data_IF_406643186832
#
_entry.id   IF_406643186832
#
_cell.length_a   1.000
_cell.length_b   1.000
_cell.length_c   1.000
_cell.angle_alpha   90.00
_cell.angle_beta   90.00
_cell.angle_gamma   90.00
#
_symmetry.space_group_name_H-M   'P 1'
#
loop_
_entity.id
_entity.type
_entity.pdbx_description
1 polymer ?
#
# COMPACT_ATOMS: atom_id res chain seq x y z
N UNK A 1 2.17 18.71 12.34
CA UNK A 1 1.27 18.40 11.03
C UNK A 1 1.94 17.43 10.62
N UNK A 2 0.32 16.58 9.67
CA UNK A 2 0.95 15.26 9.26
C UNK A 2 1.86 15.52 8.36
N UNK A 3 3.23 14.72 9.02
CA UNK A 3 4.00 14.03 8.07
C UNK A 3 3.86 13.78 6.53
N UNK A 4 3.87 14.20 5.48
CA UNK A 4 4.30 13.65 3.93
C UNK A 4 4.44 12.85 3.55
N UNK A 5 4.68 11.99 3.32
CA UNK A 5 5.85 10.64 3.09
C UNK A 5 5.91 10.14 1.67
N UNK A 6 6.61 9.51 0.69
CA UNK A 6 6.53 8.73 -0.12
C UNK A 6 7.44 7.25 0.20
N UNK A 7 6.60 6.46 0.24
CA UNK A 7 7.19 4.75 0.91
C UNK A 7 7.13 4.15 -0.24
N UNK A 8 7.93 3.37 -0.33
CA UNK A 8 8.29 1.99 -1.22
C UNK A 8 7.67 1.15 -1.13
N UNK A 9 6.42 0.16 -1.80
CA UNK A 9 5.88 -1.09 -1.26
C UNK A 9 6.94 -2.02 -1.25
N UNK A 10 7.24 -2.89 -0.13
CA UNK A 10 7.57 -3.99 0.13
C UNK A 10 6.61 -4.98 0.12
N UNK A 11 7.76 -6.41 -0.64
CA UNK A 11 6.97 -7.36 -0.65
C UNK A 11 7.26 -8.51 -0.95
N UNK A 12 6.27 -9.72 -1.44
CA UNK A 12 6.74 -10.74 -1.59
C UNK A 12 6.57 -10.42 -3.30
N UNK A 13 7.04 -11.74 -4.42
CA UNK A 13 6.91 -11.73 -6.19
C UNK A 13 5.59 -10.83 -6.05
N UNK A 14 5.33 -10.42 -6.88
CA UNK A 14 4.30 -10.19 -7.39
C UNK A 14 3.02 -11.21 -8.07
N UNK A 15 3.57 -12.53 -8.48
CA UNK A 15 2.55 -13.92 -8.38
C UNK A 15 2.39 -14.46 -7.61
N UNK A 16 3.32 -14.63 -6.41
CA UNK A 16 3.13 -15.21 -5.14
C UNK A 16 2.26 -14.37 -4.08
N UNK A 17 2.16 -12.99 -4.18
CA UNK A 17 1.08 -11.81 -3.46
C UNK A 17 -0.41 -12.46 -3.80
N UNK A 18 -0.74 -13.10 -4.92
CA UNK A 18 -1.97 -13.32 -5.05
C UNK A 18 -2.06 -14.57 -4.27
N UNK A 19 -1.56 -15.33 -4.11
CA UNK A 19 -1.40 -16.59 -3.39
C UNK A 19 -1.64 -16.70 -2.07
N UNK A 20 -0.78 -15.78 -1.48
CA UNK A 20 -0.98 -14.74 0.03
C UNK A 20 -2.25 -14.36 0.46
N UNK A 21 -2.77 -13.53 -0.65
CA UNK A 21 -3.84 -12.98 -0.46
C UNK A 21 -5.28 -14.21 0.04
N UNK A 22 -5.25 -15.13 -0.64
CA UNK A 22 -6.02 -15.95 -0.34
C UNK A 22 -5.66 -17.15 0.69
N UNK A 23 -4.49 -16.69 1.20
CA UNK A 23 -4.67 -17.80 2.35
C UNK A 23 -4.50 -16.76 3.59
N UNK A 24 -5.21 -15.67 3.43
CA UNK A 24 -5.33 -14.28 4.65
C UNK A 24 -3.55 -13.91 5.03
N UNK A 25 -1.78 -14.26 4.54
CA UNK A 25 -1.19 -14.19 4.61
C UNK A 25 -0.81 -12.59 4.36
N UNK A 26 0.30 -12.19 4.85
CA UNK A 26 0.98 -11.06 4.73
C UNK A 26 1.73 -10.79 3.91
N UNK A 27 0.76 -9.78 2.81
CA UNK A 27 1.95 -10.31 1.12
C UNK A 27 2.71 -8.96 1.29
N UNK A 28 2.14 -7.51 1.77
CA UNK A 28 3.08 -6.65 1.22
C UNK A 28 3.11 -5.86 2.49
N UNK A 29 4.03 -4.84 2.66
CA UNK A 29 4.16 -3.61 3.46
C UNK A 29 4.95 -2.61 2.77
N UNK A 30 5.28 -1.54 4.01
CA UNK A 30 6.07 -0.32 3.70
C UNK A 30 7.06 0.15 5.27
N UNK A 31 7.63 0.54 4.73
CA UNK A 31 8.73 0.82 6.42
C UNK A 31 8.53 2.21 6.70
N UNK A 32 8.01 2.52 7.95
CA UNK A 32 7.90 3.94 8.51
C UNK A 32 9.31 4.84 8.10
N UNK A 33 9.23 5.64 7.55
CA UNK A 33 10.20 6.61 7.98
C UNK A 33 10.85 6.53 9.39
N UNK A 34 12.20 6.56 9.59
CA UNK A 34 13.49 6.73 10.77
C UNK A 34 12.56 7.87 11.97
N UNK A 35 12.99 8.97 11.51
CA UNK A 35 12.07 9.90 12.15
C UNK A 35 10.87 10.04 12.62
N UNK A 36 9.78 9.46 12.12
CA UNK A 36 8.70 9.27 12.28
C UNK A 36 8.47 7.83 13.53
N UNK A 37 9.18 7.16 13.31
CA UNK A 37 9.22 5.87 13.96
C UNK A 37 9.98 5.92 15.66
N UNK A 38 11.19 6.59 15.43
CA UNK A 38 11.79 7.47 16.61
C UNK A 38 10.54 8.75 17.32
N UNK A 39 10.08 9.66 16.70
CA UNK A 39 9.67 10.77 17.20
C UNK A 39 8.26 9.60 18.46
N UNK A 40 7.64 8.80 17.58
CA UNK A 40 6.37 7.88 18.12
C UNK A 40 7.09 6.81 18.90
N UNK A 41 8.20 6.71 18.71
CA UNK A 41 8.32 5.20 19.67
C UNK A 41 7.35 4.41 19.51
N UNK A 42 7.37 4.16 18.24
CA UNK A 42 6.34 3.42 17.49
C UNK A 42 6.53 1.49 17.79
N UNK A 43 5.63 1.07 18.66
CA UNK A 43 5.82 -0.29 19.01
C UNK A 43 4.63 -1.75 17.82
N UNK A 44 4.90 -2.55 18.17
CA UNK A 44 4.57 -3.84 17.53
C UNK A 44 2.89 -3.66 17.60
N UNK A 45 1.87 -4.05 16.46
CA UNK A 45 0.36 -3.92 16.46
C UNK A 45 0.22 -2.65 16.42
N UNK A 46 0.62 -1.64 16.89
CA UNK A 46 -0.04 0.10 16.76
C UNK A 46 -0.41 0.18 15.30
N UNK A 47 -1.58 1.13 15.29
CA UNK A 47 -2.57 1.46 14.45
C UNK A 47 -2.08 2.71 13.45
N UNK A 48 -1.08 2.91 12.67
CA UNK A 48 -0.96 4.08 11.49
C UNK A 48 -2.13 4.42 11.34
N UNK A 49 -2.69 5.85 11.32
CA UNK A 49 -3.74 6.77 10.73
C UNK A 49 -3.05 7.56 9.64
N UNK A 50 -3.53 7.64 8.38
CA UNK A 50 -3.02 8.43 7.62
C UNK A 50 -4.48 8.92 6.64
N UNK A 51 -3.52 9.40 5.42
CA UNK A 51 -4.74 9.90 4.04
C UNK A 51 -3.75 9.31 2.71
N UNK A 52 -4.01 8.07 2.58
CA UNK A 52 -3.38 8.20 0.85
C UNK A 52 -3.86 9.31 -0.17
N UNK A 53 -2.57 9.56 -0.22
CA UNK A 53 -2.62 10.58 -1.47
C UNK A 53 -2.41 10.04 -3.26
N UNK A 54 -1.59 9.19 -3.40
CA UNK A 54 -1.14 8.81 -4.27
C UNK A 54 -0.58 7.20 -4.83
N UNK A 55 -1.00 6.17 -5.39
CA UNK A 55 -0.26 5.47 -6.09
C UNK A 55 0.80 5.45 -7.33
N UNK A 56 1.89 5.04 -7.01
CA UNK A 56 2.65 5.37 -8.34
C UNK A 56 2.95 3.77 -8.60
N UNK A 57 2.64 3.85 -10.11
CA UNK A 57 3.64 2.69 -10.93
C UNK A 57 4.77 2.75 -11.05
N UNK A 58 6.02 1.44 -11.23
CA UNK A 58 7.39 1.19 -11.47
C UNK A 58 7.63 2.42 -12.51
N UNK A 59 6.87 3.05 -13.51
CA UNK A 59 7.11 3.95 -14.75
C UNK A 59 6.87 5.51 -14.48
N UNK A 60 6.79 5.47 -12.64
CA UNK A 60 5.97 7.02 -12.24
C UNK A 60 4.94 7.36 -12.71
N UNK A 61 4.07 6.48 -13.32
CA UNK A 61 2.93 7.27 -13.46
C UNK A 61 2.03 7.08 -12.17
N UNK A 62 1.03 8.11 -12.03
CA UNK A 62 0.00 7.71 -10.85
C UNK A 62 -1.05 7.03 -11.34
N UNK A 63 -1.22 5.70 -10.60
CA UNK A 63 -2.14 5.15 -10.87
C UNK A 63 -3.74 5.40 -9.98
N UNK A 64 -4.53 4.93 -10.30
CA UNK A 64 -6.06 5.39 -9.79
C UNK A 64 -6.55 4.09 -9.82
N UNK A 65 -7.08 3.91 -8.36
CA UNK A 65 -7.85 2.63 -8.29
C UNK A 65 -9.67 2.67 -9.50
N UNK A 66 -9.73 1.70 -10.11
CA UNK A 66 -11.42 1.85 -10.76
C UNK A 66 -11.49 0.60 -10.14
N UNK A 67 -12.66 0.25 -9.29
CA UNK A 67 -12.95 -0.70 -8.72
C UNK A 67 -13.57 -1.50 -10.48
N UNK A 68 -13.52 -2.89 -10.22
CA UNK A 68 -13.60 -3.65 -10.99
C UNK A 68 -13.54 -3.51 -12.84
N UNK A 69 -11.84 -4.99 -12.73
CA UNK A 69 -12.52 -5.19 -14.38
C UNK A 69 -11.24 -6.64 -14.20
N UNK A 70 -12.14 -7.15 -14.09
CA UNK A 70 -11.83 -9.01 -14.58
C UNK A 70 -10.66 -8.76 -15.12
N UNK A 71 -9.85 -9.37 -14.62
CA UNK A 71 -8.98 -9.89 -15.56
C UNK A 71 -9.30 -10.96 -16.48
N UNK A 72 -8.63 -10.44 -17.68
CA UNK A 72 -8.51 -11.37 -19.37
C UNK A 72 -8.11 -9.76 -20.22
N UNK A 73 -7.22 -9.67 -20.72
CA UNK A 73 -6.82 -9.23 -22.15
C UNK A 73 -7.26 -7.93 -22.58
N UNK A 74 -7.13 -6.63 -22.35
CA UNK A 74 -7.57 -5.41 -23.77
C UNK A 74 -6.91 -4.18 -23.20
N UNK A 75 -6.81 -3.37 -24.57
CA UNK A 75 -5.71 -2.39 -24.68
C UNK A 75 -6.09 -1.24 -23.56
N UNK A 76 -5.94 -0.09 -23.56
CA UNK A 76 -6.21 0.93 -22.33
C UNK A 76 -7.45 1.76 -22.74
N UNK A 77 -8.28 1.49 -21.89
CA UNK A 77 -9.78 2.47 -21.88
C UNK A 77 -9.48 3.60 -20.43
N UNK A 78 -9.32 5.16 -21.06
CA UNK A 78 -9.60 5.75 -20.29
C UNK A 78 -10.37 6.13 -19.06
N UNK A 79 -9.63 6.86 -18.26
CA UNK A 79 -10.40 7.60 -17.13
C UNK A 79 -9.59 7.14 -15.44
N UNK A 80 -9.05 8.25 -15.19
CA UNK A 80 -8.32 8.58 -13.69
C UNK A 80 -9.42 8.71 -12.26
N UNK A 81 -9.26 7.79 -11.86
CA UNK A 81 -10.28 7.75 -10.22
C UNK A 81 -9.59 8.70 -9.06
N UNK A 82 -9.21 9.48 -8.89
CA UNK A 82 -8.46 10.01 -7.84
C UNK A 82 -8.24 9.81 -6.88
N UNK A 83 -6.99 8.93 -6.08
CA UNK A 83 -6.89 8.57 -4.62
C UNK A 83 -6.50 10.04 -3.76
N UNK A 84 -7.42 10.51 -4.01
CA UNK A 84 -6.89 11.99 -3.10
C UNK A 84 -7.55 12.38 -1.77
N UNK A 85 -7.09 11.72 -0.95
CA UNK A 85 -7.25 11.73 0.43
C UNK A 85 -7.75 10.73 0.95
N UNK A 86 -8.23 9.54 0.53
CA UNK A 86 -8.89 8.57 1.27
C UNK A 86 -7.99 8.30 2.83
N UNK A 87 -8.77 8.33 3.80
CA UNK A 87 -8.26 7.79 5.11
C UNK A 87 -8.31 6.72 5.45
N UNK A 88 -7.25 6.19 5.96
CA UNK A 88 -6.79 4.81 6.35
C UNK A 88 -6.52 4.48 7.67
N UNK A 89 -6.05 3.44 8.17
CA UNK A 89 -5.90 2.78 9.50
C UNK A 89 -5.52 1.58 9.31
N UNK A 90 -3.77 1.52 9.17
CA UNK A 90 -3.66 0.17 9.37
C UNK A 90 -2.40 -0.05 10.22
N UNK A 91 -2.24 -1.70 10.47
CA UNK A 91 -1.62 -2.19 11.59
C UNK A 91 -0.06 -2.22 11.17
N UNK A 92 1.29 -1.92 12.24
CA UNK A 92 1.88 -2.12 12.10
C UNK A 92 2.14 -3.86 12.35
N UNK A 93 3.62 -4.22 12.00
CA UNK A 93 3.54 -5.56 11.98
C UNK A 93 3.68 -5.88 13.13
N UNK A 94 3.81 -7.50 13.33
CA UNK A 94 3.23 -7.75 15.32
C UNK A 94 5.05 -8.54 15.27
N UNK A 95 5.89 -8.60 14.41
CA UNK A 95 7.01 -8.84 14.96
C UNK A 95 7.91 -7.29 15.23
N UNK A 96 7.53 -5.99 14.62
CA UNK A 96 8.05 -4.81 14.90
C UNK A 96 7.24 -3.70 14.40
N UNK A 97 7.37 -2.67 15.38
CA UNK A 97 6.85 -1.52 14.76
C UNK A 97 7.23 -0.81 13.56
N UNK A 98 7.93 -0.87 12.97
CA UNK A 98 8.54 -0.18 11.69
C UNK A 98 7.82 -0.44 10.69
N UNK A 99 7.45 -1.85 9.98
CA UNK A 99 7.10 -2.48 8.91
C UNK A 99 5.39 -2.14 9.29
N UNK A 100 4.63 -1.69 8.46
CA UNK A 100 3.16 -1.19 8.15
C UNK A 100 2.43 -1.88 7.19
N UNK A 101 2.02 -2.90 7.41
CA UNK A 101 1.23 -4.32 6.62
C UNK A 101 -0.14 -3.68 5.53
N UNK A 102 0.42 -3.46 4.83
CA UNK A 102 -1.08 -3.22 3.80
C UNK A 102 -1.87 -4.59 3.68
N UNK A 103 -3.46 -3.97 4.16
CA UNK A 103 -4.69 -4.78 3.92
C UNK A 103 -4.77 -5.25 2.56
N UNK A 104 -5.52 -6.92 2.78
CA UNK A 104 -5.45 -7.28 1.27
C UNK A 104 -6.81 -6.58 0.85
N UNK A 105 -7.59 -6.18 1.32
CA UNK A 105 -8.36 -5.17 0.26
C UNK A 105 -8.05 -4.14 -0.06
N UNK A 106 -7.25 -3.14 0.91
CA UNK A 106 -5.98 -2.32 -0.45
C UNK A 106 -5.72 -3.07 -1.19
N UNK A 107 -4.43 -3.59 -1.16
CA UNK A 107 -3.90 -4.58 -2.46
C UNK A 107 -4.94 -4.86 -3.42
N UNK A 108 -5.91 -5.24 -3.29
CA UNK A 108 -6.77 -6.28 -4.30
C UNK A 108 -6.96 -4.37 -5.06
N UNK A 109 -7.76 -3.36 -4.31
CA UNK A 109 -8.32 -2.35 -4.52
C UNK A 109 -7.42 -1.51 -5.33
N UNK A 110 -6.33 -1.27 -5.16
CA UNK A 110 -5.11 -0.29 -5.57
C UNK A 110 -4.20 -1.18 -6.84
N UNK A 111 -4.56 -2.59 -6.92
CA UNK A 111 -3.64 -3.43 -7.82
C UNK A 111 -1.95 -3.89 -7.18
N UNK A 112 -1.79 -3.58 -5.85
CA UNK A 112 -0.55 -3.03 -5.55
C UNK A 112 0.84 -4.58 -5.14
N UNK A 113 1.58 -3.79 -6.41
CA UNK A 113 2.67 -4.91 -5.39
C UNK A 113 3.72 -4.54 -5.21
N UNK A 114 4.93 -4.62 -5.06
CA UNK A 114 6.31 -4.81 -4.19
C UNK A 114 6.81 -3.30 -5.04
N UNK A 115 6.84 -3.17 -6.45
CA UNK A 115 7.29 -2.45 -7.54
C UNK A 115 6.10 -0.83 -7.28
N UNK A 116 5.15 -0.74 -6.56
CA UNK A 116 4.81 0.84 -6.25
C UNK A 116 5.09 1.67 -5.53
N UNK A 117 4.81 2.68 -5.40
CA UNK A 117 5.09 3.63 -4.51
C UNK A 117 3.54 4.08 -4.04
N UNK A 118 3.87 4.69 -2.52
CA UNK A 118 2.55 5.49 -1.83
C UNK A 118 3.12 6.43 -1.72
N UNK A 119 2.05 7.73 -1.64
CA UNK A 119 2.08 9.01 -1.07
C UNK A 119 0.94 9.22 -0.05
#
# INVERSE_FOLDING_TARGET
>A
MPAKCRVVVCGFDPMLVRGYLKTGARALWWYLPDEIYEEFNVKSGYKVKGKLLAVYNPRGEVRYAHPTETFEWAPPVSAPSRVVGEPFTWETSKETGLAVVLPAQTIIKYGLTEFHFLE
#
